data_IF_358584519638
#
_entry.id   IF_358584519638
#
_cell.length_a   1.000
_cell.length_b   1.000
_cell.length_c   1.000
_cell.angle_alpha   90.00
_cell.angle_beta   90.00
_cell.angle_gamma   90.00
#
_symmetry.space_group_name_H-M   'P 1'
#
loop_
_entity.id
_entity.type
_entity.pdbx_description
1 polymer ?
#
# COMPACT_ATOMS: atom_id res chain seq x y z
N UNK A 1 -24.93 27.21 25.83
CA UNK A 1 -24.08 27.46 25.15
C UNK A 1 -22.62 28.24 26.56
N UNK A 2 -21.24 27.71 26.16
CA UNK A 2 -20.51 28.08 27.05
C UNK A 2 -19.30 29.17 26.75
N UNK A 3 -19.40 30.34 28.04
CA UNK A 3 -18.20 30.87 27.39
C UNK A 3 -16.13 30.85 27.77
N UNK A 4 -15.64 30.85 26.97
CA UNK A 4 -14.46 30.77 27.17
C UNK A 4 -13.89 31.80 27.98
N UNK A 5 -13.72 31.74 29.93
CA UNK A 5 -12.84 32.08 30.48
C UNK A 5 -11.71 32.72 30.07
N UNK A 6 -11.21 32.98 29.29
CA UNK A 6 -10.35 33.54 28.67
C UNK A 6 -10.37 34.17 27.77
N UNK A 7 -11.07 34.04 26.83
CA UNK A 7 -11.36 35.23 25.69
C UNK A 7 -13.44 35.90 25.69
N UNK A 8 -14.05 35.25 26.44
CA UNK A 8 -14.93 35.38 26.13
C UNK A 8 -15.91 34.96 25.54
N UNK A 9 -15.49 34.40 24.40
CA UNK A 9 -16.04 33.72 22.95
C UNK A 9 -17.47 32.54 23.64
N UNK A 10 -18.56 33.04 22.94
CA UNK A 10 -19.38 31.91 22.76
C UNK A 10 -19.33 30.57 22.25
N UNK A 11 -18.94 29.64 22.87
CA UNK A 11 -18.87 27.93 22.38
C UNK A 11 -20.19 26.97 22.34
N UNK A 12 -20.37 26.04 21.55
CA UNK A 12 -21.39 24.86 21.58
C UNK A 12 -21.21 24.58 23.29
N UNK A 13 -22.27 23.63 23.70
CA UNK A 13 -21.92 22.88 25.12
C UNK A 13 -21.00 21.78 25.36
N UNK A 14 -21.18 21.51 23.78
CA UNK A 14 -20.19 20.21 23.49
C UNK A 14 -18.31 20.59 23.47
N UNK A 15 -18.35 21.83 23.09
CA UNK A 15 -17.11 22.47 22.55
C UNK A 15 -16.02 21.75 23.49
N UNK A 16 -14.94 20.97 23.37
CA UNK A 16 -13.63 20.76 23.71
C UNK A 16 -12.73 21.88 23.81
N UNK A 17 -12.24 22.82 23.23
CA UNK A 17 -11.86 23.68 22.99
C UNK A 17 -12.46 24.60 22.65
N UNK A 18 -11.95 26.35 23.06
CA UNK A 18 -12.57 27.45 22.45
C UNK A 18 -12.07 27.62 20.92
N UNK A 19 -13.00 27.83 20.37
CA UNK A 19 -13.15 28.00 19.05
C UNK A 19 -12.23 29.52 18.17
N UNK A 20 -12.05 30.50 19.12
CA UNK A 20 -11.24 31.72 18.96
C UNK A 20 -10.02 31.47 19.36
N UNK A 21 -9.76 31.05 20.81
CA UNK A 21 -8.34 31.11 21.68
C UNK A 21 -7.64 29.74 21.55
N UNK A 22 -8.56 28.48 21.48
CA UNK A 22 -8.06 27.24 20.97
C UNK A 22 -7.74 26.63 22.63
N UNK A 23 -8.32 27.94 23.43
CA UNK A 23 -7.94 27.25 25.66
C UNK A 23 -8.92 26.31 25.29
N UNK A 24 -8.62 25.08 26.20
CA UNK A 24 -9.09 23.87 26.41
C UNK A 24 -9.93 23.71 27.49
N UNK A 25 -11.70 23.36 27.35
CA UNK A 25 -12.27 23.54 28.23
C UNK A 25 -12.06 22.33 29.27
N UNK A 26 -11.52 23.05 30.46
CA UNK A 26 -11.04 21.42 31.38
C UNK A 26 -12.56 21.33 32.06
N UNK A 27 -13.09 20.21 31.52
CA UNK A 27 -14.04 19.27 32.36
C UNK A 27 -13.35 18.61 33.25
N UNK A 28 -13.40 19.52 34.16
CA UNK A 28 -13.61 18.59 36.12
C UNK A 28 -14.40 17.65 35.38
N UNK A 29 -14.38 16.10 35.15
CA UNK A 29 -14.82 15.15 35.25
C UNK A 29 -14.74 15.05 36.60
N UNK A 30 -15.58 15.37 37.49
CA UNK A 30 -16.12 14.62 38.13
C UNK A 30 -15.97 12.52 38.04
N UNK A 31 -15.33 11.95 38.80
CA UNK A 31 -15.33 10.81 38.39
C UNK A 31 -16.77 9.93 38.91
N UNK A 32 -17.19 9.04 37.73
CA UNK A 32 -18.22 8.79 38.19
C UNK A 32 -18.04 7.79 39.23
N UNK A 33 -19.20 8.24 39.88
CA UNK A 33 -19.47 7.32 41.37
C UNK A 33 -20.20 5.90 40.59
N UNK A 34 -19.26 4.95 41.01
CA UNK A 34 -19.70 3.63 40.26
C UNK A 34 -19.87 3.21 41.94
N UNK A 35 -20.94 2.40 42.29
CA UNK A 35 -21.23 1.86 43.49
C UNK A 35 -20.27 0.62 43.73
N UNK A 36 -19.74 0.53 45.12
CA UNK A 36 -18.57 -0.34 45.47
C UNK A 36 -19.05 -1.76 44.96
N UNK A 37 -18.15 -2.24 44.41
CA UNK A 37 -18.17 -3.84 44.18
C UNK A 37 -17.24 -4.48 45.59
N UNK A 38 -17.70 -4.82 46.11
CA UNK A 38 -16.50 -5.71 46.91
C UNK A 38 -15.53 -6.17 46.83
N UNK A 39 -14.82 -5.66 48.40
CA UNK A 39 -13.36 -6.04 47.81
C UNK A 39 -12.45 -6.79 47.75
N UNK A 40 -12.42 -7.50 46.09
CA UNK A 40 -12.00 -8.22 45.63
C UNK A 40 -10.57 -7.69 45.48
N UNK A 41 -9.16 -8.29 46.37
CA UNK A 41 -7.98 -8.15 46.68
C UNK A 41 -7.42 -8.17 45.39
N UNK A 42 -7.40 -6.97 44.71
CA UNK A 42 -6.32 -6.06 43.53
C UNK A 42 -5.28 -6.30 43.85
N UNK A 43 -4.14 -7.21 43.51
CA UNK A 43 -2.79 -6.92 44.52
C UNK A 43 -2.40 -5.52 43.94
N UNK A 44 -2.03 -4.69 45.03
CA UNK A 44 -1.15 -3.65 44.93
C UNK A 44 0.27 -4.10 43.62
N UNK A 45 -0.22 -3.54 42.73
CA UNK A 45 0.81 -3.80 41.30
C UNK A 45 1.60 -2.60 42.08
N UNK A 46 2.70 -2.79 42.51
CA UNK A 46 3.92 -2.32 43.12
C UNK A 46 4.45 -1.48 42.05
N UNK A 47 3.82 -0.20 42.24
CA UNK A 47 4.64 1.06 41.27
C UNK A 47 6.18 0.79 41.37
N UNK A 48 7.40 0.33 40.45
CA UNK A 48 8.25 0.07 40.16
C UNK A 48 9.16 1.59 40.80
N UNK A 49 9.91 1.67 42.24
CA UNK A 49 10.38 2.45 42.94
C UNK A 49 11.73 2.25 42.34
N UNK A 50 12.11 4.19 42.55
CA UNK A 50 13.33 4.74 41.96
C UNK A 50 14.68 3.32 42.45
N UNK A 51 15.42 3.15 41.76
CA UNK A 51 16.53 2.02 42.26
C UNK A 51 17.50 2.96 42.94
N UNK A 52 17.91 4.20 43.51
CA UNK A 52 18.49 5.10 43.91
C UNK A 52 17.64 5.26 44.85
N UNK A 53 16.45 5.23 45.10
CA UNK A 53 15.21 5.86 46.14
C UNK A 53 14.26 4.87 46.24
N UNK A 54 14.46 3.74 46.97
CA UNK A 54 13.14 2.38 47.00
C UNK A 54 12.01 3.12 47.58
N UNK A 55 12.05 4.26 48.51
CA UNK A 55 10.85 4.63 48.92
C UNK A 55 10.00 5.91 48.54
N UNK A 56 10.66 6.33 47.11
CA UNK A 56 10.00 6.94 46.43
C UNK A 56 9.52 6.21 45.24
N UNK A 57 8.34 6.74 44.50
CA UNK A 57 7.61 6.14 42.97
C UNK A 57 8.79 6.59 41.96
N UNK A 58 9.36 5.72 41.09
CA UNK A 58 9.70 6.02 39.85
C UNK A 58 8.88 6.89 38.84
N UNK A 59 9.57 8.09 38.22
CA UNK A 59 8.85 9.05 37.28
C UNK A 59 9.30 8.72 35.83
N UNK A 60 10.32 8.46 36.05
CA UNK A 60 10.82 8.12 34.35
C UNK A 60 12.03 7.04 34.20
N UNK A 61 12.35 6.71 33.37
CA UNK A 61 13.45 5.44 32.81
C UNK A 61 14.75 6.21 32.24
N UNK A 62 15.70 5.39 32.67
CA UNK A 62 17.43 6.18 31.80
C UNK A 62 17.17 5.26 30.29
N UNK A 63 17.77 5.68 29.28
CA UNK A 63 17.52 5.95 28.02
C UNK A 63 18.69 4.50 27.63
N UNK A 64 19.62 4.83 28.64
CA UNK A 64 21.01 4.00 28.39
C UNK A 64 21.02 2.38 29.12
N UNK A 65 20.51 2.32 30.45
CA UNK A 65 20.23 1.32 31.28
C UNK A 65 19.00 1.00 31.18
N UNK A 66 17.97 1.75 30.97
CA UNK A 66 16.93 1.48 31.46
C UNK A 66 16.13 1.32 32.20
N UNK A 67 16.13 1.38 33.68
CA UNK A 67 16.44 1.17 35.18
C UNK A 67 14.72 2.38 35.07
N UNK A 68 14.55 2.69 36.16
CA UNK A 68 13.50 3.23 36.81
C UNK A 68 13.80 3.80 37.95
N UNK A 69 13.89 5.15 37.48
CA UNK A 69 14.36 6.88 38.45
C UNK A 69 13.35 7.41 38.92
N UNK A 70 13.31 8.18 39.89
CA UNK A 70 12.81 9.41 40.07
C UNK A 70 13.26 10.58 39.43
N UNK A 71 12.40 11.15 39.36
CA UNK A 71 13.03 12.75 38.07
C UNK A 71 14.37 12.99 38.81
N UNK A 72 14.21 13.48 40.10
CA UNK A 72 16.01 13.77 40.51
C UNK A 72 17.10 12.98 40.37
N UNK A 73 17.09 11.52 40.06
CA UNK A 73 18.19 10.74 39.58
C UNK A 73 18.19 10.69 37.89
N UNK A 74 17.40 11.31 37.22
CA UNK A 74 17.28 11.47 35.53
C UNK A 74 17.92 13.12 35.33
N UNK A 75 18.69 12.87 34.31
CA UNK A 75 19.61 13.68 33.44
C UNK A 75 19.19 13.90 32.07
N UNK A 76 18.83 15.02 31.32
CA UNK A 76 18.80 15.35 30.04
C UNK A 76 20.73 15.17 29.76
N UNK A 77 20.90 14.09 28.47
CA UNK A 77 21.75 14.08 27.47
C UNK A 77 21.09 13.80 26.23
N UNK A 78 21.27 14.91 25.51
CA UNK A 78 21.10 14.57 23.68
C UNK A 78 19.64 14.20 23.18
N UNK A 79 18.98 15.52 24.42
CA UNK A 79 17.39 15.49 24.32
C UNK A 79 16.92 14.14 25.16
N UNK A 80 17.63 13.18 26.02
CA UNK A 80 16.77 11.74 26.21
C UNK A 80 17.48 12.14 27.50
N UNK A 81 16.41 11.27 28.67
CA UNK A 81 16.58 11.40 30.00
C UNK A 81 18.00 10.18 30.09
N UNK A 82 18.73 10.46 31.09
CA UNK A 82 19.31 9.18 31.47
C UNK A 82 19.90 9.60 32.97
N UNK A 83 20.37 8.17 33.37
CA UNK A 83 20.05 8.03 35.20
C UNK A 83 21.96 8.70 35.10
N UNK A 84 21.98 9.30 36.47
CA UNK A 84 22.95 10.18 37.25
C UNK A 84 24.69 9.00 36.70
N UNK A 85 24.92 7.98 36.79
CA UNK A 85 25.25 6.64 36.26
C UNK A 85 26.21 7.08 34.71
N UNK A 86 24.89 6.97 33.88
CA UNK A 86 25.10 6.56 32.36
C UNK A 86 25.27 7.86 31.93
N UNK A 87 25.07 9.02 32.74
CA UNK A 87 25.25 10.38 32.58
C UNK A 87 26.99 10.69 32.40
N UNK A 88 27.87 9.91 33.88
CA UNK A 88 28.66 10.03 34.33
C UNK A 88 30.13 9.36 32.74
N UNK A 89 29.43 8.42 31.75
CA UNK A 89 29.66 7.39 31.34
C UNK A 89 30.24 5.89 31.93
N UNK A 90 29.36 5.85 33.36
CA UNK A 90 29.63 4.67 33.70
C UNK A 90 28.37 3.28 32.87
N UNK A 91 28.76 2.80 31.60
CA UNK A 91 28.31 1.63 31.53
C UNK A 91 27.90 0.90 31.96
N UNK A 92 27.14 0.44 33.36
CA UNK A 92 27.16 -0.73 33.94
C UNK A 92 27.00 -2.08 32.77
N UNK A 93 28.67 -2.82 33.99
CA UNK A 93 28.72 -4.37 32.69
C UNK A 93 27.63 -5.52 33.41
N UNK A 94 27.10 -5.88 32.25
CA UNK A 94 25.80 -6.71 32.57
C UNK A 94 24.25 -6.03 32.32
N UNK A 95 24.42 -4.47 32.24
CA UNK A 95 23.07 -4.01 31.52
C UNK A 95 22.44 -4.63 30.40
N UNK A 96 21.79 -5.78 30.60
CA UNK A 96 20.71 -6.80 29.68
C UNK A 96 19.59 -5.47 29.62
N UNK A 97 20.20 -5.00 27.85
CA UNK A 97 19.12 -4.07 27.76
C UNK A 97 17.89 -4.26 27.42
N UNK A 98 16.46 -3.78 28.38
CA UNK A 98 15.39 -4.01 28.63
C UNK A 98 14.69 -3.80 27.15
N UNK A 99 14.84 -4.83 26.28
CA UNK A 99 14.56 -4.50 24.82
C UNK A 99 13.22 -3.45 24.77
N UNK A 100 12.99 -2.72 24.27
CA UNK A 100 12.40 -1.63 23.80
C UNK A 100 10.85 -2.41 23.63
N UNK A 101 10.00 -2.51 25.02
CA UNK A 101 8.60 -2.50 24.78
C UNK A 101 7.79 -3.44 23.72
N UNK A 102 8.60 -4.59 23.65
CA UNK A 102 8.17 -4.91 22.34
C UNK A 102 6.47 -5.19 22.36
N UNK A 103 5.86 -5.18 20.63
CA UNK A 103 5.05 -4.73 20.22
C UNK A 103 3.95 -6.05 21.33
N UNK A 104 4.30 -6.87 21.29
CA UNK A 104 4.22 -7.68 22.83
C UNK A 104 3.52 -7.62 24.05
N UNK A 105 4.24 -6.79 24.79
CA UNK A 105 3.48 -5.94 25.74
C UNK A 105 2.51 -4.82 25.17
N UNK A 106 2.38 -4.31 24.33
CA UNK A 106 1.06 -3.83 24.16
C UNK A 106 -0.10 -4.85 23.90
N UNK A 107 0.16 -6.07 23.28
CA UNK A 107 -0.70 -6.67 22.88
C UNK A 107 -0.95 -7.19 24.48
N UNK A 108 -0.03 -7.67 25.30
CA UNK A 108 -0.38 -7.95 26.84
C UNK A 108 -0.80 -7.02 27.33
N UNK A 109 -0.73 -5.90 27.93
CA UNK A 109 -2.12 -4.77 27.82
C UNK A 109 -3.15 -4.15 27.48
N UNK A 110 -3.64 -4.66 27.02
CA UNK A 110 -4.82 -4.83 26.31
C UNK A 110 -4.90 -3.45 25.35
N UNK A 111 -4.05 -2.34 25.37
CA UNK A 111 -4.28 -1.49 25.16
C UNK A 111 -3.75 -1.71 23.26
N UNK A 112 -5.18 -1.62 22.51
CA UNK A 112 -4.88 -1.83 20.94
C UNK A 112 -4.93 -0.46 20.51
N UNK A 113 -3.44 -0.22 20.82
CA UNK A 113 -2.66 0.88 19.77
C UNK A 113 -3.85 1.09 18.56
N UNK A 114 -4.23 2.10 18.07
CA UNK A 114 -4.98 2.21 17.04
C UNK A 114 -4.45 1.75 16.10
N UNK A 115 -4.63 0.41 15.29
CA UNK A 115 -4.04 -0.39 14.35
C UNK A 115 -3.76 0.90 13.46
N UNK A 116 -2.49 1.44 13.07
CA UNK A 116 -2.35 2.51 12.05
C UNK A 116 -3.06 2.38 10.58
N UNK A 117 -4.40 2.78 10.59
CA UNK A 117 -5.18 2.37 9.07
C UNK A 117 -4.36 1.72 7.92
N UNK A 118 -4.35 0.94 7.42
CA UNK A 118 -4.41 0.26 6.26
C UNK A 118 -3.55 1.13 4.90
N UNK A 119 -4.64 2.63 4.89
CA UNK A 119 -3.79 3.56 4.04
C UNK A 119 -3.06 4.56 4.15
N UNK A 120 -3.05 4.47 6.01
CA UNK A 120 -1.95 5.39 6.41
C UNK A 120 -0.47 4.32 5.97
N UNK A 121 -0.61 2.96 6.25
CA UNK A 121 0.48 2.18 6.12
C UNK A 121 1.11 2.39 4.68
N UNK A 122 0.56 2.17 3.49
CA UNK A 122 0.30 2.71 2.48
C UNK A 122 1.38 4.06 2.12
N UNK A 123 0.28 4.92 2.65
CA UNK A 123 1.12 6.41 2.61
C UNK A 123 2.23 6.63 3.15
N UNK A 124 2.70 5.78 4.50
CA UNK A 124 3.40 5.77 5.15
C UNK A 124 4.69 4.70 3.99
N UNK A 125 5.05 4.06 3.44
CA UNK A 125 5.54 3.08 2.36
C UNK A 125 5.79 4.36 1.18
N UNK A 126 5.11 4.97 0.48
CA UNK A 126 5.42 6.05 -0.37
C UNK A 126 6.17 7.23 0.14
N UNK A 127 5.69 7.81 0.66
CA UNK A 127 6.15 9.43 1.47
C UNK A 127 7.63 9.13 2.47
N UNK A 128 6.76 7.79 3.50
CA UNK A 128 8.39 7.72 4.18
C UNK A 128 8.97 6.30 3.75
N UNK A 129 9.17 6.07 2.94
CA UNK A 129 10.03 4.82 2.54
C UNK A 129 11.34 4.68 3.80
N UNK A 130 12.07 5.13 3.65
CA UNK A 130 12.99 4.65 4.71
C UNK A 130 12.70 5.07 6.40
N UNK A 131 11.69 5.25 6.57
CA UNK A 131 11.62 5.25 7.99
C UNK A 131 10.14 4.08 7.80
N UNK A 132 9.40 3.72 7.43
CA UNK A 132 8.30 2.79 7.19
C UNK A 132 9.49 1.43 7.44
N UNK A 133 10.70 1.69 6.02
CA UNK A 133 11.35 0.24 6.66
C UNK A 133 12.38 0.00 8.03
N UNK A 134 12.62 0.88 8.07
CA UNK A 134 13.55 0.96 9.60
C UNK A 134 12.72 0.93 10.72
N UNK A 135 11.65 0.61 10.36
CA UNK A 135 10.58 0.30 11.71
C UNK A 135 10.07 -1.20 11.46
N UNK A 136 9.86 -1.73 10.49
CA UNK A 136 9.54 -2.81 10.34
C UNK A 136 10.38 -3.78 10.86
N UNK A 137 10.26 -4.84 11.40
CA UNK A 137 11.00 -5.97 11.84
C UNK A 137 11.67 -7.20 11.08
N UNK A 138 12.81 -7.23 11.47
CA UNK A 138 13.82 -7.76 10.22
C UNK A 138 13.55 -9.43 9.77
N UNK A 139 12.85 -9.94 10.61
CA UNK A 139 12.24 -11.63 10.88
C UNK A 139 10.82 -11.45 11.19
N UNK A 140 10.56 -12.83 11.36
CA UNK A 140 8.91 -12.67 11.11
C UNK A 140 7.98 -13.62 9.95
N UNK A 141 8.42 -14.34 9.43
CA UNK A 141 8.29 -15.01 8.30
C UNK A 141 7.33 -14.48 7.33
N UNK A 142 6.87 -15.01 6.40
CA UNK A 142 6.22 -14.26 5.06
C UNK A 142 4.73 -13.97 5.45
N UNK A 143 4.07 -14.67 6.38
CA UNK A 143 2.71 -14.13 6.84
C UNK A 143 2.08 -12.81 6.59
N UNK A 144 2.80 -11.78 7.81
CA UNK A 144 2.57 -10.51 7.69
C UNK A 144 2.41 -10.04 6.40
N UNK A 145 3.41 -9.94 5.31
CA UNK A 145 3.30 -9.22 4.10
C UNK A 145 2.38 -9.54 3.48
N UNK A 146 2.31 -11.12 3.23
CA UNK A 146 1.00 -11.76 2.12
C UNK A 146 -0.68 -11.32 2.95
N UNK A 147 -0.70 -11.16 3.92
CA UNK A 147 -2.47 -10.88 4.65
C UNK A 147 -1.92 -9.24 4.33
N UNK A 148 -1.29 -7.82 4.32
CA UNK A 148 -1.32 -7.03 3.75
C UNK A 148 -1.58 -7.02 2.14
N UNK A 149 -0.84 -8.23 1.53
CA UNK A 149 -1.25 -8.08 -0.05
C UNK A 149 -2.73 -8.42 -0.13
N UNK A 150 -3.06 -9.51 0.24
CA UNK A 150 -4.86 -9.92 0.30
C UNK A 150 -5.59 -8.81 0.87
N UNK A 151 -5.38 -7.93 1.52
CA UNK A 151 -6.27 -6.71 1.81
C UNK A 151 -6.21 -5.98 0.28
N UNK A 152 -4.81 -5.44 0.39
CA UNK A 152 -4.88 -5.12 -0.70
C UNK A 152 -5.30 -5.31 -2.15
N UNK A 153 -5.22 -6.18 -2.38
CA UNK A 153 -5.92 -7.10 -3.64
C UNK A 153 -7.76 -7.56 -3.60
N UNK A 154 -7.89 -7.64 -2.58
CA UNK A 154 -9.31 -7.20 -2.23
C UNK A 154 -10.35 -6.46 -2.44
N UNK A 155 -8.90 -5.01 -2.01
CA UNK A 155 -9.67 -3.65 -2.38
C UNK A 155 -9.50 -3.48 -3.92
N UNK A 156 -8.64 -3.78 -4.41
CA UNK A 156 -8.70 -3.39 -5.84
C UNK A 156 -9.95 -4.55 -7.17
N UNK A 157 -10.29 -5.93 -6.00
CA UNK A 157 -11.62 -6.70 -6.53
C UNK A 157 -12.41 -5.89 -6.28
N UNK A 158 -12.73 -5.26 -5.11
CA UNK A 158 -13.61 -4.80 -4.97
C UNK A 158 -14.35 -3.07 -5.52
N UNK A 159 -13.17 -2.43 -6.35
CA UNK A 159 -13.34 -0.94 -6.40
C UNK A 159 -13.08 -1.46 -8.36
N UNK A 160 -12.82 -2.59 -9.13
CA UNK A 160 -12.98 -3.02 -10.17
C UNK A 160 -14.94 -3.51 -10.71
N UNK A 161 -14.97 -4.74 -9.25
CA UNK A 161 -16.02 -5.23 -9.48
C UNK A 161 -17.48 -4.52 -8.85
N UNK A 162 -17.33 -3.44 -7.89
CA UNK A 162 -18.51 -3.02 -7.04
C UNK A 162 -19.25 -2.24 -8.46
N UNK A 163 -18.77 -1.55 -9.23
CA UNK A 163 -19.12 -0.89 -10.48
C UNK A 163 -19.86 -1.63 -11.47
N UNK A 164 -19.24 -3.03 -11.68
CA UNK A 164 -20.17 -3.76 -12.80
C UNK A 164 -21.23 -4.63 -12.10
N UNK A 165 -21.13 -4.91 -10.52
CA UNK A 165 -22.70 -5.55 -10.10
C UNK A 165 -23.52 -4.69 -10.14
N UNK A 166 -22.98 -3.10 -9.44
CA UNK A 166 -24.57 -2.25 -9.07
C UNK A 166 -24.44 -2.06 -10.97
N UNK A 167 -24.30 -2.35 -11.83
CA UNK A 167 -24.67 -1.84 -12.98
C UNK A 167 -25.50 -3.23 -13.28
N UNK A 168 -25.18 -4.31 -12.87
CA UNK A 168 -25.60 -5.59 -13.01
C UNK A 168 -27.58 -5.92 -12.41
N UNK A 169 -27.03 -5.15 -10.87
CA UNK A 169 -28.01 -5.11 -10.17
C UNK A 169 -29.09 -4.23 -10.61
N UNK A 170 -29.27 -3.17 -11.43
CA UNK A 170 -29.84 -2.49 -11.99
C UNK A 170 -30.39 -2.31 -13.39
N UNK A 171 -30.29 -3.84 -13.82
CA UNK A 171 -30.52 -4.23 -15.02
C UNK A 171 -32.23 -5.27 -14.61
N UNK A 172 -32.90 -5.06 -15.35
CA UNK A 172 -34.56 -5.71 -14.54
C UNK A 172 -34.38 -7.35 -14.75
N UNK A 173 -34.91 -7.36 -13.57
CA UNK A 173 -34.56 -9.16 -13.28
C UNK A 173 -35.51 -10.01 -14.37
N UNK A 174 -34.27 -10.59 -15.29
CA UNK A 174 -35.02 -11.45 -16.45
C UNK A 174 -34.05 -11.77 -17.43
N UNK A 175 -32.51 -11.12 -17.48
CA UNK A 175 -31.82 -11.86 -18.44
C UNK A 175 -31.14 -12.77 -17.81
N UNK A 176 -31.21 -13.96 -17.93
CA UNK A 176 -30.12 -15.33 -17.80
C UNK A 176 -28.28 -14.81 -17.36
N UNK A 177 -28.24 -13.52 -18.75
CA UNK A 177 -26.62 -12.94 -19.56
C UNK A 177 -26.45 -12.66 -18.27
N UNK A 178 -26.95 -11.64 -17.31
CA UNK A 178 -26.61 -11.25 -16.10
C UNK A 178 -25.59 -11.82 -15.10
N UNK A 179 -25.97 -12.71 -14.44
CA UNK A 179 -25.84 -13.40 -13.30
C UNK A 179 -24.48 -14.28 -14.13
N UNK A 180 -24.42 -14.95 -15.07
CA UNK A 180 -23.22 -15.56 -15.74
C UNK A 180 -21.89 -14.21 -15.69
N UNK A 181 -22.63 -13.14 -16.76
CA UNK A 181 -21.47 -12.69 -16.13
C UNK A 181 -21.09 -12.03 -14.81
N UNK A 182 -21.57 -11.93 -14.01
CA UNK A 182 -20.74 -11.74 -12.77
C UNK A 182 -20.21 -13.25 -12.24
N UNK A 183 -20.80 -14.42 -12.31
CA UNK A 183 -19.83 -15.40 -11.82
C UNK A 183 -18.10 -15.83 -12.89
N UNK A 184 -18.30 -15.50 -14.27
CA UNK A 184 -17.42 -15.73 -14.58
C UNK A 184 -16.39 -14.49 -14.27
N UNK A 185 -16.55 -13.35 -14.06
CA UNK A 185 -15.86 -11.99 -13.29
C UNK A 185 -15.09 -12.41 -12.14
N UNK A 186 -16.55 -13.18 -11.21
CA UNK A 186 -15.84 -13.67 -9.34
C UNK A 186 -14.25 -14.65 -10.09
N UNK A 187 -14.86 -15.81 -11.01
CA UNK A 187 -14.07 -16.85 -11.62
C UNK A 187 -12.63 -16.16 -11.53
N UNK A 188 -12.58 -15.08 -12.89
CA UNK A 188 -11.28 -14.63 -13.19
C UNK A 188 -10.40 -14.07 -12.14
N UNK A 189 -11.00 -13.51 -11.53
CA UNK A 189 -11.12 -12.34 -10.13
C UNK A 189 -9.74 -12.97 -9.75
N UNK A 190 -10.37 -14.34 -8.99
CA UNK A 190 -10.12 -15.04 -8.12
C UNK A 190 -8.74 -15.78 -8.49
N UNK A 191 -8.73 -16.76 -9.45
CA UNK A 191 -7.64 -17.09 -10.31
C UNK A 191 -7.19 -15.79 -10.87
N UNK A 192 -6.67 -14.71 -11.13
CA UNK A 192 -5.59 -13.60 -10.98
C UNK A 192 -5.10 -13.56 -9.55
N UNK A 193 -6.38 -13.10 -9.04
CA UNK A 193 -5.33 -13.31 -7.63
C UNK A 193 -4.76 -14.58 -6.78
N UNK A 194 -5.19 -15.80 -7.02
CA UNK A 194 -4.05 -16.74 -7.04
C UNK A 194 -3.15 -16.61 -7.77
N UNK A 195 -2.77 -16.39 -8.99
CA UNK A 195 -1.85 -16.17 -9.94
C UNK A 195 -1.20 -14.59 -9.01
N UNK A 196 -1.46 -13.97 -9.35
CA UNK A 196 -0.86 -12.65 -8.29
C UNK A 196 0.03 -13.19 -7.30
N UNK A 197 -0.65 -14.12 -6.38
CA UNK A 197 0.67 -14.05 -5.15
C UNK A 197 1.33 -14.99 -5.41
N UNK A 198 1.12 -15.99 -6.32
CA UNK A 198 2.44 -16.89 -6.74
C UNK A 198 3.59 -16.07 -7.66
N UNK A 199 2.82 -15.04 -8.55
CA UNK A 199 4.00 -14.13 -9.25
C UNK A 199 4.41 -13.02 -7.85
N UNK A 200 4.03 -13.09 -7.25
CA UNK A 200 4.76 -11.88 -6.31
C UNK A 200 6.05 -12.97 -5.49
N UNK A 201 5.82 -14.60 -5.31
CA UNK A 201 6.67 -15.24 -4.74
C UNK A 201 8.45 -15.56 -6.27
N UNK A 202 7.54 -15.39 -7.37
CA UNK A 202 8.63 -15.45 -8.25
C UNK A 202 9.51 -14.38 -8.75
N UNK A 203 8.32 -12.71 -8.21
CA UNK A 203 9.19 -11.65 -8.66
C UNK A 203 10.32 -11.36 -7.46
N UNK A 204 10.03 -11.57 -6.58
CA UNK A 204 10.57 -11.41 -5.10
C UNK A 204 11.72 -12.70 -5.39
N UNK A 205 12.05 -13.92 -6.20
CA UNK A 205 12.63 -14.94 -6.64
C UNK A 205 13.55 -14.08 -7.28
N UNK A 206 13.06 -13.70 -8.36
CA UNK A 206 14.05 -12.59 -9.59
C UNK A 206 14.76 -11.78 -8.60
N UNK A 207 13.98 -11.01 -7.81
CA UNK A 207 14.87 -9.58 -7.16
C UNK A 207 16.35 -9.96 -6.08
N UNK A 208 15.84 -11.74 -5.52
CA UNK A 208 16.80 -12.20 -4.58
C UNK A 208 17.54 -12.76 -5.39
N UNK A 209 17.75 -13.24 -6.73
CA UNK A 209 19.29 -13.75 -7.10
C UNK A 209 19.72 -12.25 -7.61
N UNK A 210 19.44 -10.93 -8.00
CA UNK A 210 19.77 -10.10 -7.82
C UNK A 210 20.73 -9.54 -6.46
N UNK A 211 19.99 -9.50 -5.75
CA UNK A 211 20.13 -9.26 -4.83
C UNK A 211 21.46 -10.13 -4.06
N UNK A 212 21.60 -11.48 -4.44
CA UNK A 212 23.22 -12.13 -4.25
C UNK A 212 24.06 -11.71 -5.34
N UNK A 213 23.82 -11.53 -6.70
CA UNK A 213 24.65 -10.81 -7.56
C UNK A 213 25.26 -9.55 -6.64
N UNK A 214 24.59 -8.79 -6.10
CA UNK A 214 25.30 -7.75 -5.83
C UNK A 214 25.69 -7.99 -4.33
N UNK A 215 26.06 -9.14 -3.83
CA UNK A 215 26.37 -9.67 -2.55
C UNK A 215 25.45 -8.98 -0.97
N UNK A 216 24.51 -8.76 -1.60
CA UNK A 216 23.63 -9.06 -0.38
C UNK A 216 23.43 -10.56 0.80
N UNK A 217 23.58 -9.47 2.15
CA UNK A 217 23.75 -10.89 2.84
C UNK A 217 22.58 -11.61 3.92
N UNK A 218 21.73 -10.76 3.16
CA UNK A 218 19.95 -11.79 4.35
C UNK A 218 19.75 -12.46 3.46
N UNK A 219 18.86 -13.12 3.81
CA UNK A 219 17.68 -14.33 3.36
C UNK A 219 16.07 -13.91 2.20
N UNK A 220 16.16 -15.07 1.51
CA UNK A 220 15.60 -14.72 0.75
C UNK A 220 13.66 -13.70 1.40
N UNK A 221 13.16 -14.49 2.58
CA UNK A 221 12.49 -13.34 3.48
C UNK A 221 12.37 -12.21 3.47
N UNK A 222 13.85 -11.67 3.78
CA UNK A 222 13.94 -9.62 3.52
C UNK A 222 13.58 -9.48 2.30
N UNK A 223 13.95 -10.02 1.37
CA UNK A 223 13.76 -9.64 0.01
C UNK A 223 12.46 -9.77 -0.53
N UNK A 224 11.64 -10.87 0.17
CA UNK A 224 10.14 -11.31 -0.48
C UNK A 224 9.36 -9.84 0.41
N UNK A 225 9.44 -9.19 1.52
CA UNK A 225 9.45 -8.46 2.66
C UNK A 225 9.24 -6.91 1.45
N UNK A 226 10.34 -6.44 1.21
CA UNK A 226 10.52 -5.22 0.51
C UNK A 226 9.68 -5.57 -0.70
N UNK A 227 9.83 -6.75 -1.41
CA UNK A 227 8.55 -6.49 -2.93
C UNK A 227 7.63 -6.44 -2.92
N UNK A 228 6.95 -7.29 -1.79
CA UNK A 228 5.92 -7.59 -1.45
C UNK A 228 5.06 -6.20 -0.70
N UNK A 229 5.48 -5.63 0.30
CA UNK A 229 5.31 -4.23 0.70
C UNK A 229 5.06 -2.90 -0.88
N UNK A 230 6.10 -2.54 -1.21
CA UNK A 230 6.37 -1.69 -2.50
C UNK A 230 5.13 -2.26 -3.49
N UNK A 231 4.71 -3.73 -3.50
CA UNK A 231 3.72 -3.97 -4.69
C UNK A 231 2.40 -3.33 -4.20
N UNK A 232 2.16 -3.72 -2.90
CA UNK A 232 0.91 -3.49 -2.43
C UNK A 232 0.77 -1.56 -2.40
N UNK A 233 2.15 -1.21 -2.24
CA UNK A 233 2.07 0.67 -1.96
C UNK A 233 1.58 1.15 -3.55
N UNK A 234 2.01 0.10 -4.61
CA UNK A 234 2.40 -0.33 -5.96
C UNK A 234 0.58 0.18 -6.01
N UNK A 235 0.05 -0.81 -5.77
CA UNK A 235 -1.41 -1.19 -6.04
C UNK A 235 -2.70 -0.21 -5.50
N UNK A 236 -2.56 0.26 -4.39
CA UNK A 236 -2.90 1.11 -3.71
C UNK A 236 -3.60 2.19 -4.48
N UNK A 237 -2.01 2.80 -4.86
CA UNK A 237 -1.83 4.07 -5.51
C UNK A 237 -2.23 3.59 -6.96
N UNK A 238 -2.08 3.16 -7.90
CA UNK A 238 -2.45 2.72 -9.23
C UNK A 238 -3.89 2.52 -8.85
N UNK A 239 -4.83 2.35 -8.27
CA UNK A 239 -6.50 2.16 -7.71
C UNK A 239 -6.30 3.62 -7.69
N UNK A 240 -5.99 4.52 -6.65
CA UNK A 240 -6.05 6.02 -6.37
C UNK A 240 -5.98 6.74 -7.80
N UNK A 241 -4.95 6.50 -8.68
CA UNK A 241 -4.28 7.24 -9.84
C UNK A 241 -5.63 7.02 -10.52
N UNK A 242 -6.00 6.01 -11.01
CA UNK A 242 -7.19 5.10 -11.59
C UNK A 242 -8.48 5.75 -11.37
N UNK A 243 -8.68 6.08 -10.28
CA UNK A 243 -9.95 6.66 -10.03
C UNK A 243 -9.80 7.75 -10.14
N UNK A 244 -9.00 8.51 -10.00
CA UNK A 244 -8.66 10.03 -10.78
C UNK A 244 -8.70 10.33 -11.74
N UNK A 245 -8.11 9.20 -12.72
CA UNK A 245 -8.51 9.60 -14.14
C UNK A 245 -9.50 9.14 -14.92
N UNK A 246 -10.90 8.27 -14.28
CA UNK A 246 -11.74 8.13 -14.16
C UNK A 246 -12.69 9.56 -13.77
N UNK A 247 -12.31 10.16 -12.84
CA UNK A 247 -12.88 11.26 -12.81
C UNK A 247 -12.84 12.57 -13.41
N UNK A 248 -11.33 12.63 -13.96
CA UNK A 248 -11.49 13.92 -15.04
C UNK A 248 -12.02 13.51 -15.96
N UNK A 249 -11.29 12.38 -17.04
CA UNK A 249 -12.32 11.86 -18.00
C UNK A 249 -13.57 11.94 -17.97
N UNK A 250 -14.12 11.39 -17.00
CA UNK A 250 -15.44 11.57 -16.68
C UNK A 250 -16.15 13.13 -16.99
N UNK A 251 -15.34 13.81 -16.28
CA UNK A 251 -15.45 15.34 -16.05
C UNK A 251 -15.44 15.81 -17.22
N UNK A 252 -14.37 15.71 -18.05
CA UNK A 252 -14.43 16.17 -19.78
C UNK A 252 -15.55 15.47 -20.30
N UNK A 253 -15.59 14.88 -20.27
CA UNK A 253 -16.97 13.85 -20.67
C UNK A 253 -18.09 14.42 -20.42
N UNK A 254 -18.99 14.69 -19.53
CA UNK A 254 -19.79 15.36 -19.07
C UNK A 254 -19.92 16.80 -19.31
N UNK A 255 -18.67 17.66 -19.29
CA UNK A 255 -18.63 19.03 -19.66
C UNK A 255 -18.95 19.44 -21.27
N UNK A 256 -18.12 18.24 -22.33
CA UNK A 256 -18.60 18.41 -23.33
C UNK A 256 -19.90 18.02 -23.76
N UNK A 257 -20.37 16.79 -23.05
CA UNK A 257 -21.83 16.59 -23.02
C UNK A 257 -22.53 18.02 -23.05
N UNK A 258 -22.61 18.46 -21.76
CA UNK A 258 -23.42 20.18 -21.71
C UNK A 258 -23.16 21.04 -22.47
N UNK A 259 -21.64 21.37 -23.07
CA UNK A 259 -21.31 22.55 -24.06
C UNK A 259 -21.54 21.94 -25.43
N UNK A 260 -21.73 21.42 -26.20
CA UNK A 260 -22.24 20.78 -27.33
C UNK A 260 -24.12 20.90 -27.23
N UNK A 261 -24.24 20.90 -26.58
CA UNK A 261 -26.26 20.77 -26.53
C UNK A 261 -26.19 19.43 -27.00
N UNK A 262 -27.70 19.20 -27.96
CA UNK A 262 -28.05 17.82 -28.76
C UNK A 262 -27.38 18.26 -29.76
N UNK A 263 -26.34 19.35 -30.63
CA UNK A 263 -26.21 19.24 -31.39
C UNK A 263 -24.57 18.39 -31.88
N UNK A 264 -24.85 17.18 -32.87
CA UNK A 264 -23.46 16.52 -33.65
C UNK A 264 -23.16 17.15 -34.83
N UNK A 265 -22.61 18.51 -34.32
CA UNK A 265 -21.14 19.04 -35.34
C UNK A 265 -19.98 18.38 -35.18
N UNK A 266 -19.21 17.82 -36.58
CA UNK A 266 -18.32 17.26 -36.70
C UNK A 266 -17.08 18.39 -35.84
N UNK A 267 -17.12 19.66 -35.86
CA UNK A 267 -16.31 20.03 -35.32
C UNK A 267 -15.80 19.72 -33.70
N UNK A 268 -16.87 19.90 -32.71
CA UNK A 268 -17.07 19.18 -31.44
C UNK A 268 -16.59 17.76 -31.31
N UNK A 269 -17.09 17.03 -32.17
CA UNK A 269 -15.92 15.58 -31.96
C UNK A 269 -15.05 15.75 -31.97
N UNK A 270 -14.11 16.62 -32.89
CA UNK A 270 -12.57 16.83 -33.26
C UNK A 270 -11.91 17.05 -31.84
N UNK A 271 -12.90 18.57 -31.54
CA UNK A 271 -12.56 19.45 -30.00
C UNK A 271 -12.02 17.89 -29.04
N UNK A 272 -13.18 17.16 -28.87
CA UNK A 272 -13.32 16.05 -27.50
C UNK A 272 -12.40 15.06 -27.35
N UNK A 273 -12.10 14.84 -29.09
CA UNK A 273 -10.74 13.88 -29.22
C UNK A 273 -10.01 14.30 -28.88
N UNK A 274 -9.38 15.67 -29.44
CA UNK A 274 -8.57 15.81 -28.76
C UNK A 274 -7.84 16.14 -27.23
N UNK A 275 -9.13 16.97 -26.83
CA UNK A 275 -9.05 17.08 -25.17
C UNK A 275 -9.29 15.58 -24.50
N UNK A 276 -9.64 14.75 -24.97
CA UNK A 276 -9.73 13.38 -24.77
C UNK A 276 -7.80 12.83 -24.13
N UNK A 277 -7.67 13.12 -25.79
CA UNK A 277 -6.33 12.26 -26.12
C UNK A 277 -5.14 13.23 -25.30
N UNK A 278 -5.24 14.46 -24.97
CA UNK A 278 -4.23 14.97 -24.13
C UNK A 278 -4.51 15.06 -23.14
N UNK A 279 -5.72 14.77 -21.91
CA UNK A 279 -5.91 14.30 -20.88
C UNK A 279 -5.47 12.72 -20.50
N UNK A 280 -5.73 12.00 -21.58
CA UNK A 280 -5.04 10.73 -21.33
C UNK A 280 -3.29 10.44 -20.89
N UNK A 281 -3.20 11.30 -22.21
CA UNK A 281 -1.47 11.43 -22.08
C UNK A 281 -0.87 12.19 -21.08
N UNK A 282 -1.15 12.94 -20.33
CA UNK A 282 -1.02 13.72 -19.13
C UNK A 282 -1.18 12.86 -18.06
N UNK A 283 -1.96 12.22 -17.96
CA UNK A 283 -2.22 10.95 -16.54
C UNK A 283 -1.54 9.57 -16.71
N UNK A 284 -1.39 9.46 -18.28
CA UNK A 284 0.24 8.45 -18.45
C UNK A 284 1.15 8.79 -18.03
N UNK A 285 1.63 10.20 -18.12
CA UNK A 285 2.84 10.30 -17.89
C UNK A 285 2.90 10.38 -16.14
N UNK A 286 1.90 10.72 -15.41
CA UNK A 286 1.80 10.55 -14.07
C UNK A 286 2.03 9.68 -13.80
N UNK A 287 1.32 8.40 -14.37
CA UNK A 287 1.31 7.24 -13.85
C UNK A 287 2.35 6.78 -13.82
N UNK A 288 3.15 6.80 -15.22
CA UNK A 288 4.38 6.45 -15.45
C UNK A 288 6.25 6.96 -14.64
N UNK A 289 5.15 8.70 -14.28
CA UNK A 289 6.53 8.92 -13.10
C UNK A 289 6.39 8.25 -11.64
N UNK A 290 4.89 8.07 -11.56
CA UNK A 290 4.31 7.56 -10.28
C UNK A 290 5.12 5.88 -10.42
N UNK A 291 4.68 5.42 -11.23
CA UNK A 291 5.71 3.84 -11.32
C UNK A 291 7.21 3.79 -11.26
N UNK A 292 7.73 4.50 -11.64
CA UNK A 292 9.19 5.04 -11.43
C UNK A 292 9.81 5.75 -10.40
N UNK A 293 8.53 6.44 -9.70
CA UNK A 293 8.93 6.81 -8.28
C UNK A 293 9.12 5.66 -7.18
N UNK A 294 7.50 5.15 -7.56
CA UNK A 294 7.95 3.37 -6.56
C UNK A 294 8.93 2.42 -7.07
N UNK A 295 9.25 1.92 -8.15
CA UNK A 295 9.96 1.35 -8.36
C UNK A 295 11.16 1.16 -8.28
N UNK A 296 12.09 2.67 -8.16
CA UNK A 296 13.04 3.07 -7.83
C UNK A 296 13.40 3.77 -6.53
N UNK A 297 12.67 4.81 -6.36
CA UNK A 297 12.45 5.07 -4.98
C UNK A 297 12.53 4.07 -3.47
N UNK A 298 11.56 3.68 -3.43
CA UNK A 298 10.82 3.00 -2.59
C UNK A 298 11.33 1.71 -2.45
N UNK A 299 11.45 0.74 -3.44
CA UNK A 299 12.38 -0.52 -3.49
C UNK A 299 14.19 -0.32 -2.79
N UNK A 300 14.73 0.61 -3.78
CA UNK A 300 15.97 1.22 -3.26
C UNK A 300 16.23 1.12 -1.95
N UNK A 301 15.36 1.82 -0.98
CA UNK A 301 15.55 1.90 0.31
C UNK A 301 15.01 1.23 0.98
N UNK A 302 13.80 0.32 0.53
CA UNK A 302 13.47 -1.04 0.88
C UNK A 302 14.82 -2.18 0.93
N UNK A 303 15.83 -2.16 0.13
CA UNK A 303 16.63 -3.19 -0.46
C UNK A 303 17.93 -2.77 0.69
N UNK A 304 18.31 -1.26 0.55
CA UNK A 304 18.96 -0.84 1.55
C UNK A 304 19.07 -1.17 2.77
N UNK A 305 17.88 -1.49 3.33
CA UNK A 305 17.94 -1.36 4.54
C UNK A 305 17.79 -2.97 5.26
N UNK A 306 17.03 -3.69 4.52
CA UNK A 306 16.96 -5.19 4.12
C UNK A 306 18.02 -6.34 4.07
N UNK A 307 18.96 -5.42 3.19
CA UNK A 307 19.76 -6.41 2.39
C UNK A 307 20.99 -6.07 2.92
N UNK A 308 21.21 -4.96 3.79
CA UNK A 308 22.55 -4.30 3.56
C UNK A 308 23.27 -3.90 2.52
N UNK A 309 23.00 -3.31 1.84
CA UNK A 309 23.47 -3.04 0.71
C UNK A 309 23.69 -1.51 0.41
N UNK A 310 25.17 -1.20 0.09
CA UNK A 310 25.20 0.20 -0.71
C UNK A 310 23.97 0.51 -1.44
N UNK A 311 24.05 2.01 -1.89
CA UNK A 311 22.78 2.99 -2.68
C UNK A 311 23.10 2.21 -3.82
N UNK A 312 24.14 2.37 -4.63
CA UNK A 312 24.96 2.02 -6.12
C UNK A 312 24.28 0.34 -6.30
N UNK A 313 24.69 -0.39 -5.36
CA UNK A 313 24.53 -2.13 -5.32
C UNK A 313 22.69 -2.06 -5.19
N UNK A 314 22.48 -1.21 -4.42
CA UNK A 314 20.50 -1.34 -4.34
C UNK A 314 19.81 -1.25 -5.48
N UNK A 315 20.45 0.23 -5.73
CA UNK A 315 20.07 0.44 -7.25
C UNK A 315 20.54 -0.39 -8.71
N UNK A 316 21.70 -1.33 -8.44
CA UNK A 316 21.76 -2.81 -9.44
C UNK A 316 20.28 -3.63 -9.11
N UNK A 317 20.35 -3.79 -8.25
CA UNK A 317 19.03 -4.82 -7.95
C UNK A 317 18.36 -4.34 -8.56
N UNK A 318 17.17 -2.77 -7.84
CA UNK A 318 16.15 -2.77 -9.08
C UNK A 318 16.31 -2.59 -10.53
N UNK A 319 17.12 -2.04 -11.02
CA UNK A 319 16.99 -2.46 -12.26
C UNK A 319 17.55 -3.19 -13.05
N UNK A 320 18.13 -4.24 -12.45
CA UNK A 320 18.75 -5.42 -13.99
C UNK A 320 17.72 -6.28 -13.92
N UNK A 321 16.81 -6.54 -13.17
CA UNK A 321 15.28 -7.11 -13.34
C UNK A 321 14.29 -6.77 -14.63
N UNK A 322 14.33 -4.84 -14.80
CA UNK A 322 13.58 -4.57 -15.44
C UNK A 322 14.36 -4.91 -16.99
N UNK A 323 15.93 -4.28 -17.02
CA UNK A 323 16.71 -4.75 -17.84
C UNK A 323 16.56 -6.30 -18.80
N UNK A 324 16.56 -6.90 -17.79
CA UNK A 324 16.28 -8.60 -17.90
C UNK A 324 15.05 -8.34 -18.74
N UNK A 325 13.82 -8.31 -17.65
CA UNK A 325 12.33 -8.78 -18.84
C UNK A 325 12.18 -7.90 -20.12
N UNK A 326 12.98 -6.76 -20.24
CA UNK A 326 12.99 -6.00 -21.51
C UNK A 326 13.96 -6.97 -22.55
N UNK A 327 14.85 -7.29 -22.21
CA UNK A 327 15.80 -8.46 -23.03
C UNK A 327 15.20 -9.50 -23.34
N UNK A 328 14.31 -10.47 -22.05
CA UNK A 328 13.58 -11.12 -22.60
C UNK A 328 12.37 -11.23 -23.06
N UNK A 329 11.52 -9.98 -23.14
CA UNK A 329 10.61 -9.59 -24.00
C UNK A 329 11.07 -9.87 -25.86
N UNK A 330 12.59 -9.68 -25.81
CA UNK A 330 12.68 -9.68 -27.19
C UNK A 330 13.63 -10.84 -27.74
N UNK A 331 13.64 -11.56 -26.74
CA UNK A 331 14.12 -13.19 -26.92
C UNK A 331 13.23 -14.27 -27.63
N UNK A 332 11.97 -13.41 -27.13
CA UNK A 332 10.86 -14.58 -27.46
C UNK A 332 10.14 -14.29 -28.57
N UNK A 333 10.67 -15.00 -29.49
CA UNK A 333 10.76 -15.03 -30.76
C UNK A 333 8.86 -14.53 -30.99
N UNK A 334 8.74 -13.35 -32.01
CA UNK A 334 7.85 -12.65 -32.42
C UNK A 334 6.73 -13.79 -33.66
N UNK A 335 6.45 -14.52 -32.66
CA UNK A 335 5.77 -16.31 -33.49
C UNK A 335 4.49 -15.39 -34.43
N UNK A 336 4.12 -14.40 -34.31
CA UNK A 336 3.25 -13.81 -34.71
C UNK A 336 3.84 -13.82 -36.01
N UNK A 337 4.83 -13.44 -36.75
CA UNK A 337 5.40 -13.05 -38.45
C UNK A 337 5.42 -14.73 -38.92
N UNK A 338 5.55 -15.71 -38.29
CA UNK A 338 5.48 -17.15 -38.41
C UNK A 338 3.88 -17.29 -38.82
N UNK A 339 3.06 -16.85 -38.22
CA UNK A 339 1.59 -17.72 -38.31
C UNK A 339 0.84 -16.76 -39.59
N UNK A 340 1.00 -15.38 -39.83
CA UNK A 340 1.05 -14.40 -40.36
C UNK A 340 1.37 -15.12 -41.81
N UNK A 341 2.18 -15.73 -42.30
CA UNK A 341 3.01 -16.08 -43.29
C UNK A 341 2.21 -17.60 -44.18
N UNK A 342 2.31 -18.59 -42.42
CA UNK A 342 1.29 -19.46 -43.21
C UNK A 342 -0.17 -19.09 -43.94
N UNK A 343 -0.72 -18.24 -42.70
CA UNK A 343 -2.28 -17.86 -43.25
C UNK A 343 -2.00 -17.16 -44.67
N UNK A 344 -1.21 -16.46 -44.84
CA UNK A 344 -1.25 -16.01 -46.16
C UNK A 344 -0.94 -17.02 -47.32
N UNK A 345 -0.04 -18.12 -47.20
CA UNK A 345 0.57 -19.35 -47.99
C UNK A 345 -1.09 -20.54 -47.96
N UNK A 346 -1.47 -20.21 -46.94
CA UNK A 346 -3.15 -21.18 -47.00
C UNK A 346 -3.98 -20.80 -48.06
N UNK A 347 -4.28 -19.46 -47.66
CA UNK A 347 -5.24 -18.19 -48.45
C UNK A 347 -4.89 -18.49 -50.23
N UNK A 348 -3.18 -18.60 -50.24
CA UNK A 348 -2.98 -18.60 -51.79
C UNK A 348 -3.38 -19.91 -52.40
N UNK A 349 -2.67 -20.90 -51.56
CA UNK A 349 -3.43 -22.18 -51.89
C UNK A 349 -4.70 -22.48 -52.09
N UNK A 350 -5.71 -21.94 -51.09
CA UNK A 350 -6.68 -22.12 -51.80
C UNK A 350 -7.56 -21.64 -52.51
N UNK A 351 -7.33 -19.91 -53.38
CA UNK A 351 -7.16 -19.72 -54.59
C UNK A 351 -6.77 -20.29 -55.70
N UNK A 352 -5.44 -20.91 -55.59
CA UNK A 352 -5.41 -21.73 -56.97
C UNK A 352 -5.67 -23.28 -56.78
N UNK A 353 -6.61 -23.58 -55.96
CA UNK A 353 -7.48 -24.84 -56.09
C UNK A 353 -8.65 -24.41 -57.04
N UNK A 354 -9.37 -22.99 -56.59
CA UNK A 354 -10.46 -22.47 -56.88
C UNK A 354 -10.51 -22.35 -58.00
N UNK A 355 -9.53 -21.85 -58.70
CA UNK A 355 -8.78 -21.29 -60.45
C UNK A 355 -8.99 -22.33 -60.83
N UNK A 356 -9.21 -23.41 -60.81
CA UNK A 356 -9.22 -24.59 -61.43
C UNK A 356 -10.11 -25.80 -62.02
N UNK A 357 -11.43 -25.29 -61.34
CA UNK A 357 -12.57 -26.08 -61.52
C UNK A 357 -13.37 -25.52 -62.45
N UNK A 358 -12.64 -24.74 -62.88
CA UNK A 358 -13.94 -24.39 -64.48
C UNK A 358 -13.35 -25.09 -65.23
N UNK A 359 -13.93 -26.15 -65.82
CA UNK A 359 -13.56 -27.21 -66.76
C UNK A 359 -15.19 -26.39 -67.60
N UNK A 360 -14.11 -25.94 -68.94
CA UNK A 360 -15.65 -25.61 -70.01
C UNK A 360 -16.28 -26.73 -70.32
N UNK A 361 -17.48 -27.32 -70.13
CA UNK A 361 -18.34 -28.10 -71.00
C UNK A 361 -18.79 -29.32 -70.30
N UNK A 362 -19.82 -29.21 -69.04
CA UNK A 362 -21.02 -29.97 -68.74
C UNK A 362 -21.76 -29.19 -69.18
N UNK A 363 -22.81 -29.29 -70.42
CA UNK A 363 -24.33 -28.97 -70.28
C UNK A 363 -25.20 -30.10 -69.55
N UNK A 364 -25.56 -29.87 -68.80
CA UNK A 364 -26.92 -30.61 -68.25
C UNK A 364 -28.19 -30.59 -68.89
N UNK A 365 -28.29 -30.62 -70.09
CA UNK A 365 -29.44 -30.90 -70.43
C UNK A 365 -30.57 -31.73 -69.52
N UNK A 366 -31.58 -30.77 -69.04
CA UNK A 366 -32.67 -31.80 -68.59
C UNK A 366 -34.02 -30.69 -69.03
#
# INVERSE_FOLDING_TARGET
MIKCPKCGYENKDDALYCGMCYEPFRKKAEPPEFPDPEAEKVSSLQKDACINHPDRPAQGFCAVCQRDFCFECLQEKDGRLVCNQCYAGATPQGARYRQKITRDQYEQYGIIAPEKGFFRKCWEIVIYPRKFFAELPQEGGFGAPIKFYIIALGLLLAAICMPTLIFSLNRPVGSSVATIGVAILFFVFSLVGLLGILGLFINAGIYHFFVKLFGGKKGYEQTFRVATYTAVASTVWTIGLYLLLLIFVGGDLLSAFLAAGATRSPEVILYFAGQFMSSLLFWTIIYVLFWLYVTFVVQVEGFKKFQVLTTVKAVGVVICPVVFWALFSFLIPKREKVLYRKEHEIKQIHYQIEGYDVLPGVSAQI
#
